data_IF_498914437949
#
_entry.id   IF_498914437949
#
_cell.length_a   1.000
_cell.length_b   1.000
_cell.length_c   1.000
_cell.angle_alpha   90.00
_cell.angle_beta   90.00
_cell.angle_gamma   90.00
#
_symmetry.space_group_name_H-M   'P 1'
#
loop_
_entity.id
_entity.type
_entity.pdbx_description
1 polymer ?
#
# COMPACT_ATOMS: atom_id res chain seq x y z
N UNK A 1 30.87 -19.56 2.92
CA UNK A 1 29.38 -19.65 3.89
C UNK A 1 28.88 -17.80 4.32
N UNK A 2 30.31 -17.45 3.71
CA UNK A 2 29.52 -15.54 3.62
C UNK A 2 28.68 -15.66 2.18
N UNK A 3 29.33 -15.61 1.64
CA UNK A 3 28.40 -15.15 0.03
C UNK A 3 27.14 -15.85 -0.05
N UNK A 4 26.74 -16.54 0.80
CA UNK A 4 25.28 -17.16 0.57
C UNK A 4 24.54 -16.05 1.37
N UNK A 5 24.88 -15.70 2.40
CA UNK A 5 24.15 -14.55 2.79
C UNK A 5 23.89 -13.17 1.99
N UNK A 6 24.94 -13.10 1.44
CA UNK A 6 24.42 -11.53 0.29
C UNK A 6 23.37 -11.68 -0.54
N UNK A 7 23.11 -13.29 -1.19
CA UNK A 7 22.23 -13.78 -1.59
C UNK A 7 20.56 -13.30 -1.44
N UNK A 8 20.70 -13.34 0.12
CA UNK A 8 19.30 -12.96 0.77
C UNK A 8 18.67 -11.45 1.33
N UNK A 9 20.15 -10.63 0.87
CA UNK A 9 19.74 -9.46 0.84
C UNK A 9 19.00 -8.67 -0.02
N UNK A 10 17.91 -9.12 -0.93
CA UNK A 10 17.30 -8.72 -1.84
C UNK A 10 16.12 -8.38 -1.19
N UNK A 11 16.05 -6.90 -0.82
CA UNK A 11 15.15 -6.08 0.22
C UNK A 11 13.75 -6.18 -0.74
N UNK A 12 13.16 -6.71 -0.20
CA UNK A 12 11.48 -6.71 -0.49
C UNK A 12 11.03 -5.10 -1.18
N UNK A 13 11.17 -5.00 -2.52
CA UNK A 13 10.79 -3.67 -3.00
C UNK A 13 9.85 -4.07 -2.76
N UNK A 14 8.65 -3.15 -1.52
CA UNK A 14 7.42 -3.08 -1.63
C UNK A 14 7.39 -2.05 -2.75
N UNK A 15 6.66 -2.64 -3.82
CA UNK A 15 6.04 -2.05 -4.95
C UNK A 15 5.04 -1.39 -4.65
N UNK A 16 4.46 -0.27 -4.62
CA UNK A 16 3.22 0.27 -4.67
C UNK A 16 1.67 -0.56 -5.27
N UNK A 17 1.12 -1.43 -4.56
CA UNK A 17 0.10 -1.97 -5.31
C UNK A 17 -1.13 -1.22 -5.07
N UNK A 18 -1.63 -1.03 -6.73
CA UNK A 18 -3.07 -0.33 -7.22
C UNK A 18 -3.75 -1.40 -7.42
N UNK A 19 -5.08 -1.47 -6.74
CA UNK A 19 -6.22 -2.15 -7.09
C UNK A 19 -7.64 -1.23 -7.10
N UNK A 20 -8.43 -1.92 -7.82
CA UNK A 20 -9.18 -1.12 -9.03
C UNK A 20 -10.83 -1.59 -8.26
N UNK A 21 -11.84 -0.61 -7.42
CA UNK A 21 -12.70 -0.96 -7.04
C UNK A 21 -14.01 -0.95 -7.86
N UNK A 22 -13.69 -0.62 -9.14
CA UNK A 22 -14.92 -0.82 -10.71
C UNK A 22 -14.06 -1.91 -10.86
N UNK A 23 -13.21 -2.54 -11.10
CA UNK A 23 -12.90 -4.52 -11.08
C UNK A 23 -13.12 -4.78 -10.18
N UNK A 24 -13.67 -4.58 -9.26
CA UNK A 24 -14.09 -5.63 -7.78
C UNK A 24 -12.68 -6.58 -7.51
N UNK A 25 -11.62 -5.40 -7.53
CA UNK A 25 -10.33 -5.67 -6.95
C UNK A 25 -10.52 -5.18 -5.17
N UNK A 26 -11.22 -5.56 -4.10
CA UNK A 26 -11.69 -5.15 -3.25
C UNK A 26 -10.90 -5.92 -1.42
N UNK A 27 -10.67 -7.02 -1.80
CA UNK A 27 -9.69 -7.51 -1.26
C UNK A 27 -8.32 -6.60 -0.92
N UNK A 28 -7.75 -5.51 -0.83
CA UNK A 28 -6.37 -4.77 -0.30
C UNK A 28 -6.01 -5.74 0.49
N UNK A 29 -4.50 -5.98 0.32
CA UNK A 29 -3.50 -6.12 1.23
C UNK A 29 -2.58 -5.03 1.53
N UNK A 30 -3.05 -5.10 2.89
CA UNK A 30 -1.56 -3.76 3.59
C UNK A 30 -0.72 -4.34 3.90
N UNK A 31 0.51 -3.61 3.31
CA UNK A 31 1.81 -3.94 3.83
C UNK A 31 2.12 -3.43 5.10
N UNK A 32 2.95 -4.32 6.03
CA UNK A 32 3.48 -4.31 7.15
C UNK A 32 4.75 -3.28 6.98
N UNK A 33 4.93 -1.98 7.26
CA UNK A 33 5.67 -1.38 7.54
C UNK A 33 6.88 -1.15 9.17
N UNK A 34 7.91 -1.29 9.54
CA UNK A 34 8.79 -1.22 10.92
C UNK A 34 9.03 -0.10 10.19
N UNK A 35 8.08 1.69 10.36
CA UNK A 35 8.68 2.76 9.91
C UNK A 35 8.57 3.69 11.50
N UNK A 36 8.94 5.23 12.03
CA UNK A 36 8.53 5.87 12.72
C UNK A 36 7.81 6.72 11.26
N UNK A 37 6.21 7.15 12.03
CA UNK A 37 5.87 8.14 10.79
C UNK A 37 5.02 9.05 10.87
N UNK A 38 5.73 10.07 11.13
CA UNK A 38 4.44 11.15 11.74
C UNK A 38 3.28 11.53 10.60
N UNK A 39 2.13 11.84 11.70
CA UNK A 39 0.31 11.77 11.43
C UNK A 39 0.16 13.11 11.35
N UNK A 40 0.71 13.82 10.52
CA UNK A 40 0.18 15.55 10.83
C UNK A 40 -1.20 15.78 9.50
N UNK A 41 -1.23 14.91 8.78
CA UNK A 41 -2.25 14.61 7.65
C UNK A 41 -1.89 15.44 6.29
N UNK A 42 -0.24 15.64 6.44
CA UNK A 42 0.44 15.63 4.85
C UNK A 42 1.37 14.08 4.69
N UNK A 43 0.82 13.60 3.46
CA UNK A 43 1.02 12.40 2.91
C UNK A 43 2.49 12.40 2.05
N UNK A 44 3.29 13.21 2.99
CA UNK A 44 4.99 13.29 2.47
C UNK A 44 5.90 12.47 2.85
N UNK A 45 5.79 11.70 3.92
CA UNK A 45 6.54 10.64 4.43
C UNK A 45 7.09 9.80 3.50
N UNK A 46 8.07 9.09 3.38
CA UNK A 46 8.64 7.94 2.20
C UNK A 46 7.53 6.47 2.15
N UNK A 47 6.83 6.30 3.60
CA UNK A 47 6.11 5.13 3.56
C UNK A 47 5.08 5.18 2.83
N UNK A 48 4.52 6.49 2.59
CA UNK A 48 3.09 6.44 2.06
C UNK A 48 3.34 6.23 0.34
N UNK A 49 4.53 6.46 -0.71
CA UNK A 49 4.76 5.94 -1.55
C UNK A 49 4.83 4.74 -2.14
N UNK A 50 4.76 3.51 -1.03
CA UNK A 50 4.72 2.22 -1.11
C UNK A 50 3.32 1.57 -0.23
N UNK A 51 2.13 2.74 -0.35
CA UNK A 51 1.34 1.99 0.59
C UNK A 51 0.60 1.09 -0.45
N UNK A 52 -0.25 0.64 -0.59
CA UNK A 52 -1.44 -0.18 -1.13
C UNK A 52 -2.73 1.30 -1.69
N UNK A 53 -2.80 1.17 -2.84
CA UNK A 53 -3.92 2.47 -3.19
C UNK A 53 -5.02 2.03 -4.05
N UNK A 54 -6.74 2.16 -3.13
CA UNK A 54 -7.58 1.53 -3.83
C UNK A 54 -8.02 2.99 -4.47
N UNK A 55 -8.19 2.35 -5.93
CA UNK A 55 -8.74 3.20 -7.08
C UNK A 55 -10.10 3.42 -7.49
N UNK A 56 -10.67 3.77 -8.22
CA UNK A 56 -12.60 3.58 -8.76
C UNK A 56 -13.39 3.27 -7.89
N UNK A 57 -12.99 3.74 -6.54
CA UNK A 57 -13.70 3.53 -5.01
C UNK A 57 -15.25 4.08 -5.62
N UNK A 58 -16.77 3.72 -5.95
CA UNK A 58 -17.81 4.34 -6.07
C UNK A 58 -18.25 4.61 -4.23
N UNK A 59 -18.79 5.44 -4.08
CA UNK A 59 -20.06 5.80 -2.83
C UNK A 59 -21.10 5.27 -3.57
N UNK A 60 -22.29 4.26 -2.86
CA UNK A 60 -23.04 4.11 -3.30
C UNK A 60 -24.34 5.91 -2.92
N UNK A 61 -24.92 5.97 -3.66
CA UNK A 61 -25.51 7.68 -3.81
C UNK A 61 -26.85 7.23 -2.74
N UNK A 62 -27.12 8.08 -2.06
CA UNK A 62 -28.07 7.93 -0.68
C UNK A 62 -28.97 7.65 -1.91
N UNK A 63 -29.89 6.65 -1.10
CA UNK A 63 -31.53 6.58 -1.90
C UNK A 63 -32.20 7.31 -0.36
N UNK A 64 -32.55 8.30 -1.21
CA UNK A 64 -33.80 9.20 -0.08
C UNK A 64 -34.69 8.24 -0.63
N UNK A 65 -35.51 7.88 0.61
CA UNK A 65 -36.32 6.99 0.71
C UNK A 65 -38.33 7.84 0.97
#
# INVERSE_FOLDING_TARGET
MFAVLLLLQTGASYQSSTYSGVSRQLDVRIPRFEDVVKIDGVLDEPVWNRAAVLTGFSQYRPVDG
#
